data_IF_246291569609
#
_entry.id   IF_246291569609
#
_cell.length_a   1.000
_cell.length_b   1.000
_cell.length_c   1.000
_cell.angle_alpha   90.00
_cell.angle_beta   90.00
_cell.angle_gamma   90.00
#
_symmetry.space_group_name_H-M   'P 1'
#
loop_
_entity.id
_entity.type
_entity.pdbx_description
1 polymer ?
#
# COMPACT_ATOMS: atom_id res chain seq x y z
N UNK A 1 17.36 7.04 11.47
CA UNK A 1 16.32 7.58 11.26
C UNK A 1 15.08 6.56 10.89
N UNK A 2 14.04 6.70 11.91
CA UNK A 2 12.84 5.87 11.33
C UNK A 2 11.60 6.41 10.57
N UNK A 3 11.73 5.28 9.53
CA UNK A 3 10.53 5.70 8.52
C UNK A 3 8.99 4.79 8.68
N UNK A 4 8.07 5.67 8.51
CA UNK A 4 6.99 4.71 8.83
C UNK A 4 6.23 5.67 7.15
N UNK A 5 5.78 4.35 6.33
CA UNK A 5 5.08 4.60 4.99
C UNK A 5 3.72 4.17 5.12
N UNK A 6 3.32 5.31 5.01
CA UNK A 6 1.79 4.87 4.99
C UNK A 6 1.01 4.77 3.62
N UNK A 7 0.17 3.61 3.67
CA UNK A 7 -0.80 3.78 2.42
C UNK A 7 -2.32 4.14 2.64
N UNK A 8 -3.00 5.29 2.38
CA UNK A 8 -3.52 5.42 3.66
C UNK A 8 -4.54 4.46 2.79
N UNK A 9 -6.42 4.61 3.53
CA UNK A 9 -7.65 3.92 3.18
C UNK A 9 -8.50 5.13 2.30
N UNK A 10 -8.40 4.17 0.84
CA UNK A 10 -8.57 4.97 0.20
C UNK A 10 -10.58 5.19 0.13
N UNK A 11 -11.56 6.26 -0.23
CA UNK A 11 -12.43 6.39 -0.27
C UNK A 11 -13.21 5.46 -1.90
N UNK A 12 -14.23 4.80 -1.29
CA UNK A 12 -14.57 4.09 -2.41
C UNK A 12 -15.24 4.94 -3.33
N UNK A 13 -15.40 4.63 -4.51
CA UNK A 13 -15.68 5.33 -5.96
C UNK A 13 -16.19 4.43 -6.62
N UNK A 14 -16.87 5.01 -8.16
CA UNK A 14 -17.46 4.28 -8.86
C UNK A 14 -16.54 3.19 -9.77
N UNK A 15 -15.05 3.77 -9.25
CA UNK A 15 -14.19 2.85 -10.12
C UNK A 15 -13.33 1.73 -9.34
N UNK A 16 -13.74 2.08 -7.94
CA UNK A 16 -12.86 1.30 -7.11
C UNK A 16 -13.29 -0.17 -6.97
N UNK A 17 -12.23 -1.35 -6.70
CA UNK A 17 -12.54 -2.66 -6.94
C UNK A 17 -13.06 -3.10 -5.48
N UNK A 18 -13.03 -2.29 -4.72
CA UNK A 18 -13.41 -2.92 -3.38
C UNK A 18 -14.35 -4.31 -3.50
N UNK A 19 -15.02 -4.62 -3.91
CA UNK A 19 -16.41 -5.34 -4.00
C UNK A 19 -15.69 -6.61 -5.38
N UNK A 20 -15.50 -6.24 -6.25
CA UNK A 20 -14.83 -7.31 -7.34
C UNK A 20 -13.58 -8.28 -6.96
N UNK A 21 -12.98 -7.13 -6.02
CA UNK A 21 -11.48 -8.23 -5.38
C UNK A 21 -12.33 -9.49 -4.81
N UNK A 22 -13.14 -9.62 -4.19
CA UNK A 22 -13.53 -10.59 -3.36
C UNK A 22 -14.02 -12.01 -3.94
N UNK A 23 -14.55 -11.67 -5.54
CA UNK A 23 -14.75 -12.38 -6.39
C UNK A 23 -13.71 -13.16 -7.07
N UNK A 24 -12.30 -12.68 -7.20
CA UNK A 24 -10.91 -13.17 -7.46
C UNK A 24 -10.25 -14.06 -6.23
N UNK A 25 -10.73 -13.70 -5.25
CA UNK A 25 -9.91 -13.85 -3.81
C UNK A 25 -8.85 -13.41 -3.69
N UNK A 26 -8.61 -11.79 -4.13
CA UNK A 26 -7.48 -10.83 -4.10
C UNK A 26 -8.29 -9.78 -3.24
N UNK A 27 -6.99 -9.57 -2.00
CA UNK A 27 -7.08 -8.73 -1.21
C UNK A 27 -6.88 -6.53 -2.04
N UNK A 28 -6.01 -6.35 -3.04
CA UNK A 28 -5.83 -5.49 -3.15
C UNK A 28 -5.39 -5.60 -4.92
N UNK A 29 -5.68 -4.84 -5.80
CA UNK A 29 -5.52 -4.85 -7.12
C UNK A 29 -4.28 -4.63 -7.52
N UNK A 30 -3.31 -3.90 -6.71
CA UNK A 30 -1.79 -3.84 -6.70
C UNK A 30 -1.20 -3.69 -5.77
N UNK A 31 -0.07 -4.15 -4.91
CA UNK A 31 0.91 -3.22 -4.10
C UNK A 31 0.95 -1.87 -4.29
N UNK A 32 1.67 -1.20 -3.18
CA UNK A 32 1.73 0.51 -2.90
C UNK A 32 2.94 0.67 -3.63
N UNK A 33 3.49 0.40 -5.07
CA UNK A 33 4.66 0.61 -5.69
C UNK A 33 5.20 1.64 -5.48
N UNK A 34 4.65 3.27 -5.21
CA UNK A 34 5.33 4.01 -5.39
C UNK A 34 6.20 4.40 -3.93
N UNK A 35 5.39 3.82 -2.73
CA UNK A 35 6.10 3.57 -1.32
C UNK A 35 6.83 2.67 -1.62
N UNK A 36 6.91 1.73 -2.13
CA UNK A 36 7.85 0.39 -2.02
C UNK A 36 9.47 1.12 -2.59
N UNK A 37 9.36 1.93 -4.04
CA UNK A 37 10.51 2.39 -4.60
C UNK A 37 10.54 3.50 -3.74
N UNK A 38 9.92 4.62 -2.84
CA UNK A 38 10.68 5.63 -2.28
C UNK A 38 11.36 4.85 -0.94
N UNK A 39 10.75 3.37 -0.65
CA UNK A 39 11.05 3.02 0.57
C UNK A 39 12.89 2.42 0.08
N UNK A 40 12.73 1.93 -0.97
CA UNK A 40 14.38 1.48 -1.55
C UNK A 40 15.52 2.45 -1.48
N UNK A 41 14.88 3.87 -2.11
CA UNK A 41 15.37 5.45 -1.72
C UNK A 41 16.05 6.05 -0.76
N UNK A 42 15.31 5.06 0.55
CA UNK A 42 15.83 5.47 1.82
C UNK A 42 17.05 4.71 2.20
N UNK A 43 18.14 5.64 2.97
CA UNK A 43 19.11 4.78 3.33
C UNK A 43 19.14 3.56 3.97
N UNK A 44 19.96 2.35 4.02
CA UNK A 44 19.64 1.55 4.03
C UNK A 44 19.75 0.78 5.84
N UNK A 45 20.09 1.85 6.65
CA UNK A 45 20.50 1.89 7.72
C UNK A 45 19.30 2.07 8.81
N UNK A 46 17.95 2.64 7.58
CA UNK A 46 17.10 2.96 8.42
C UNK A 46 15.97 2.20 8.56
N UNK A 47 15.61 1.63 9.73
CA UNK A 47 14.04 1.00 10.07
C UNK A 47 12.68 1.65 9.12
N UNK A 48 12.56 0.54 8.54
CA UNK A 48 11.45 0.94 7.91
C UNK A 48 10.29 0.04 7.75
N UNK A 49 8.95 0.88 8.20
CA UNK A 49 7.98 0.23 8.52
C UNK A 49 6.75 0.53 7.23
N UNK A 50 6.05 -0.22 6.72
CA UNK A 50 5.36 -0.10 5.72
C UNK A 50 3.75 -0.57 6.25
N UNK A 51 2.78 0.03 6.09
CA UNK A 51 1.49 -0.05 6.65
C UNK A 51 0.43 0.41 5.51
N UNK A 52 -0.30 -0.46 4.91
CA UNK A 52 -1.17 -0.76 4.21
C UNK A 52 -2.66 -0.20 4.91
N UNK A 53 -3.51 0.87 4.67
CA UNK A 53 -4.76 0.47 5.18
C UNK A 53 -5.53 0.04 4.38
N UNK A 54 -5.61 -0.13 3.10
CA UNK A 54 -6.74 -1.49 2.40
C UNK A 54 -6.99 -2.52 1.96
N UNK A 55 -6.51 -3.32 2.93
CA UNK A 55 -5.76 -4.98 2.84
C UNK A 55 -5.93 -5.76 4.57
#
# INVERSE_FOLDING_TARGET
MNALLIYPEIPNTFWSFKYALQFIRKKAVSPPLGLLTVAAMLPPEWPKCLVDMNV
#
